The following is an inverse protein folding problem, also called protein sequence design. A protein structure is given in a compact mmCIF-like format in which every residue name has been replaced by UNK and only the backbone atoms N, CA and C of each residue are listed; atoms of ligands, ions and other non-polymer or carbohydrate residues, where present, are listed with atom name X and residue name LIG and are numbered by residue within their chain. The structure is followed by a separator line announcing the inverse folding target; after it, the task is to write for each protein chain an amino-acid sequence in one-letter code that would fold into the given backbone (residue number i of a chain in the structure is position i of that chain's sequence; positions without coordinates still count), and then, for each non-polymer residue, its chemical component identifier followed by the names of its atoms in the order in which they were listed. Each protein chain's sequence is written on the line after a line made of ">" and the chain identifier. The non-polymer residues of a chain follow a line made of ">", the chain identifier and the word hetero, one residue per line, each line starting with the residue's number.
data_IF_410160707571
#
_entry.id   IF_410160707571
#
_cell.length_a   1.000
_cell.length_b   1.000
_cell.length_c   1.000
_cell.angle_alpha   90.00
_cell.angle_beta   90.00
_cell.angle_gamma   90.00
#
_symmetry.space_group_name_H-M   'P 1'
#
loop_
_entity.id
_entity.type
_entity.pdbx_description
1 polymer ?
#
# COMPACT_ATOMS: atom_id res chain seq x y z
N UNK A 1 -7.73 -10.62 -28.37
CA UNK A 1 -7.22 -11.10 -27.26
C UNK A 1 -6.82 -10.02 -26.57
N UNK A 2 -7.74 -9.30 -25.21
CA UNK A 2 -7.51 -8.28 -24.36
C UNK A 2 -6.30 -8.52 -23.97
N UNK A 3 -5.42 -7.66 -24.29
CA UNK A 3 -4.06 -7.42 -23.22
C UNK A 3 -4.51 -6.65 -21.98
N UNK A 4 -4.11 -7.42 -21.15
CA UNK A 4 -4.61 -7.28 -19.69
C UNK A 4 -3.16 -6.30 -19.57
N UNK A 5 -3.67 -4.60 -19.64
CA UNK A 5 -2.17 -4.14 -19.26
C UNK A 5 -1.79 -4.02 -18.33
N UNK A 6 -0.77 -4.46 -17.80
CA UNK A 6 -0.14 -5.07 -16.55
C UNK A 6 0.92 -3.95 -16.35
N UNK A 7 0.73 -2.56 -15.35
CA UNK A 7 0.81 -1.47 -14.88
C UNK A 7 1.68 -2.16 -13.34
N UNK A 8 3.01 -2.63 -13.52
CA UNK A 8 3.33 -2.58 -12.64
C UNK A 8 3.71 -1.60 -11.72
N UNK A 9 3.60 -0.14 -11.36
CA UNK A 9 3.88 0.46 -10.07
C UNK A 9 4.71 0.12 -9.32
N UNK A 10 5.45 -0.16 -9.37
CA UNK A 10 6.67 -0.82 -8.17
C UNK A 10 7.41 1.06 -7.94
N UNK A 11 7.01 1.40 -7.03
CA UNK A 11 7.67 2.40 -6.31
C UNK A 11 6.99 2.93 -4.49
N UNK A 12 7.28 2.13 -3.66
CA UNK A 12 6.49 2.38 -1.97
C UNK A 12 5.78 1.12 -1.46
N UNK A 13 6.33 0.23 -2.07
CA UNK A 13 5.83 -0.95 -1.30
C UNK A 13 4.56 -1.62 -1.60
N UNK A 14 3.55 -1.37 -2.54
CA UNK A 14 2.65 -1.64 -2.40
C UNK A 14 2.25 -2.21 -4.30
N UNK A 15 1.92 -3.40 -4.26
CA UNK A 15 1.50 -3.79 -5.80
C UNK A 15 0.20 -3.53 -5.55
N UNK A 16 -0.22 -2.51 -6.40
CA UNK A 16 -2.06 -2.24 -7.25
C UNK A 16 -2.33 -3.59 -8.18
N UNK A 17 -2.92 -4.07 -7.87
CA UNK A 17 -3.44 -5.34 -9.65
C UNK A 17 -5.13 -4.42 -8.71
N UNK A 18 -5.30 -3.79 -9.72
CA UNK A 18 -6.96 -4.03 -10.41
C UNK A 18 -7.35 -5.52 -10.82
N UNK A 19 -7.73 -6.19 -10.33
CA UNK A 19 -8.11 -7.51 -10.66
C UNK A 19 -9.69 -7.44 -10.97
N UNK A 20 -9.83 -7.69 -12.62
CA UNK A 20 -10.74 -7.83 -13.50
C UNK A 20 -11.35 -8.74 -12.32
N UNK A 21 -12.67 -8.98 -11.66
CA UNK A 21 -13.38 -9.32 -10.86
C UNK A 21 -14.95 -8.73 -11.30
N UNK A 22 -16.13 -9.62 -11.62
CA UNK A 22 -17.66 -9.73 -12.09
C UNK A 22 -17.77 -8.30 -11.73
N UNK A 23 -18.31 -7.36 -13.01
CA UNK A 23 -19.57 -6.50 -12.59
C UNK A 23 -20.77 -6.57 -11.57
N UNK A 24 -20.35 -5.50 -10.32
CA UNK A 24 -21.62 -5.43 -9.84
C UNK A 24 -22.22 -4.32 -9.99
N UNK A 25 -23.22 -4.28 -10.25
CA UNK A 25 -24.18 -3.17 -10.48
C UNK A 25 -24.95 -2.97 -9.06
N UNK A 26 -24.21 -1.59 -8.40
CA UNK A 26 -25.63 -0.76 -8.09
C UNK A 26 -25.06 0.91 -7.62
N UNK A 27 -26.24 1.36 -7.91
CA UNK A 27 -25.76 2.65 -7.13
C UNK A 27 -26.95 3.42 -6.26
N UNK A 28 -26.20 4.14 -5.16
CA UNK A 28 -26.77 4.52 -4.23
C UNK A 28 -26.21 6.18 -3.75
N UNK A 29 -26.18 7.02 -4.41
CA UNK A 29 -25.93 8.57 -4.05
C UNK A 29 -26.36 8.26 -2.07
N UNK A 30 -26.02 8.45 -1.29
CA UNK A 30 -26.47 9.21 -0.15
C UNK A 30 -25.48 10.11 0.23
N UNK A 31 -25.97 10.75 0.70
CA UNK A 31 -25.01 12.26 1.32
C UNK A 31 -24.87 11.53 3.01
N UNK A 32 -24.39 11.18 2.99
CA UNK A 32 -23.13 10.98 4.23
C UNK A 32 -22.08 11.89 4.57
N UNK A 33 -21.72 12.19 6.10
CA UNK A 33 -20.63 12.59 6.51
C UNK A 33 -19.59 11.48 6.46
N UNK A 34 -19.19 11.29 5.25
CA UNK A 34 -18.28 10.09 4.97
C UNK A 34 -16.82 10.62 5.72
N UNK A 35 -16.45 10.07 7.37
CA UNK A 35 -15.55 9.77 7.86
C UNK A 35 -15.16 9.12 8.29
N UNK A 36 -14.78 7.97 8.12
CA UNK A 36 -14.08 6.86 8.88
C UNK A 36 -13.04 7.12 9.03
N UNK A 37 -12.40 6.45 10.38
CA UNK A 37 -11.36 6.71 11.10
C UNK A 37 -10.45 6.19 10.08
N UNK A 38 -9.49 6.53 9.71
CA UNK A 38 -8.15 6.20 8.99
C UNK A 38 -7.14 5.98 9.78
N UNK A 39 -6.98 5.85 11.18
CA UNK A 39 -5.85 4.89 12.20
C UNK A 39 -6.13 4.10 11.90
N UNK A 40 -4.83 3.53 11.56
CA UNK A 40 -4.04 1.28 12.33
C UNK A 40 -3.41 1.86 13.02
N UNK A 41 -4.33 1.20 14.54
CA UNK A 41 -3.38 1.18 15.26
C UNK A 41 -2.48 -0.62 15.66
N UNK A 42 -1.24 -0.15 15.98
CA UNK A 42 -0.48 -1.15 16.38
C UNK A 42 -0.96 -1.81 16.94
N UNK A 43 -1.06 -3.39 17.30
CA UNK A 43 -1.52 -4.44 18.59
C UNK A 43 -0.70 -5.79 18.01
N UNK A 44 0.07 -6.18 17.44
CA UNK A 44 0.35 -7.34 17.17
C UNK A 44 2.53 -7.70 17.23
N UNK A 45 2.82 -8.48 16.65
CA UNK A 45 4.06 -8.91 17.30
C UNK A 45 4.35 -10.45 16.54
N UNK A 46 4.76 -9.83 14.62
CA UNK A 46 5.10 -11.08 14.06
C UNK A 46 6.74 -11.82 14.36
N UNK A 47 6.78 -13.13 14.77
CA UNK A 47 8.32 -13.28 14.80
C UNK A 47 8.40 -13.72 13.83
N UNK A 48 9.97 -12.56 13.17
CA UNK A 48 10.78 -13.02 12.47
C UNK A 48 12.19 -13.53 12.67
N UNK A 49 12.42 -15.04 12.27
CA UNK A 49 13.94 -15.34 12.85
C UNK A 49 13.47 -15.77 14.99
N UNK A 50 14.60 -14.58 14.97
CA UNK A 50 14.76 -14.38 16.67
C UNK A 50 13.93 -13.03 17.29
N UNK A 51 13.61 -12.47 15.64
CA UNK A 51 13.21 -10.55 16.32
C UNK A 51 11.76 -10.86 16.48
N UNK A 52 11.12 -9.76 17.41
CA UNK A 52 9.85 -9.48 16.91
C UNK A 52 9.43 -8.06 16.28
N UNK A 53 8.65 -8.42 15.13
CA UNK A 53 8.30 -7.10 14.14
C UNK A 53 7.13 -6.74 15.00
N UNK A 54 7.10 -5.75 15.73
CA UNK A 54 5.65 -5.56 16.70
C UNK A 54 5.88 -3.36 16.22
N UNK A 55 5.57 -3.36 16.19
CA UNK A 55 4.96 -1.53 16.07
C UNK A 55 4.47 -0.77 14.99
N UNK A 56 4.73 -0.05 14.60
CA UNK A 56 4.43 0.84 13.55
C UNK A 56 6.27 1.02 13.16
N UNK A 57 6.86 0.78 11.70
CA UNK A 57 7.68 0.92 10.92
C UNK A 57 7.46 2.23 9.47
N UNK A 58 8.02 2.98 9.70
CA UNK A 58 8.09 4.27 8.94
C UNK A 58 9.07 4.24 7.78
N UNK A 59 9.05 4.56 6.71
CA UNK A 59 9.93 5.56 5.92
C UNK A 59 10.10 6.52 5.89
N UNK A 60 11.74 7.13 5.35
CA UNK A 60 11.40 8.31 5.35
C UNK A 60 11.07 9.43 4.46
N UNK A 61 10.60 10.66 4.51
CA UNK A 61 9.61 11.58 3.73
C UNK A 61 10.31 11.36 2.03
N UNK A 62 10.34 10.49 0.81
CA UNK A 62 10.51 10.30 -0.14
C UNK A 62 10.40 11.61 -1.34
N UNK A 63 11.14 12.27 -2.20
CA UNK A 63 11.01 13.30 -2.99
C UNK A 63 11.35 12.95 -3.83
N UNK A 64 12.62 11.79 -3.98
CA UNK A 64 13.46 11.49 -4.76
C UNK A 64 12.22 11.02 -6.20
N UNK A 65 12.45 11.56 -7.42
CA UNK A 65 11.73 11.00 -8.54
C UNK A 65 10.27 11.50 -8.55
N UNK A 66 9.63 11.98 -7.16
CA UNK A 66 8.10 12.16 -6.78
C UNK A 66 7.62 12.87 -8.37
N UNK A 67 8.28 14.18 -8.12
CA UNK A 67 7.93 15.02 -9.50
C UNK A 67 7.71 14.94 -10.80
N UNK A 68 8.72 13.45 -10.99
CA UNK A 68 8.88 12.89 -12.64
C UNK A 68 8.14 12.26 -12.71
N UNK A 69 7.56 11.18 -11.60
CA UNK A 69 6.16 10.39 -11.72
C UNK A 69 5.40 11.37 -11.64
N UNK A 70 4.99 12.52 -11.37
CA UNK A 70 4.05 12.92 -10.90
C UNK A 70 3.71 13.96 -12.80
N UNK A 71 4.71 14.16 -13.50
CA UNK A 71 4.76 14.68 -14.97
C UNK A 71 4.46 13.53 -15.42
N UNK A 72 5.22 12.41 -15.63
CA UNK A 72 4.43 10.90 -16.27
C UNK A 72 3.39 10.32 -15.75
N UNK A 73 2.24 10.95 -14.80
CA UNK A 73 1.15 10.50 -15.12
C UNK A 73 0.52 9.35 -13.73
N UNK A 74 2.43 9.02 -13.04
CA UNK A 74 2.18 8.08 -12.25
C UNK A 74 1.06 8.32 -11.03
N UNK A 75 1.38 9.31 -10.29
CA UNK A 75 1.01 10.02 -9.19
C UNK A 75 0.23 11.18 -9.89
N UNK A 76 -0.89 11.68 -8.99
CA UNK A 76 -1.43 12.95 -8.55
C UNK A 76 -0.12 13.73 -8.80
N UNK A 77 -0.94 14.68 -9.79
CA UNK A 77 0.15 15.56 -10.09
C UNK A 77 0.48 17.13 -9.05
N UNK A 78 -0.27 16.72 -8.21
CA UNK A 78 0.26 18.08 -7.06
C UNK A 78 1.13 17.15 -5.75
N UNK A 79 1.56 15.97 -6.11
CA UNK A 79 2.37 15.29 -5.14
C UNK A 79 4.05 15.41 -5.58
N UNK A 80 4.17 15.69 -3.75
CA UNK A 80 5.72 15.92 -3.74
C UNK A 80 6.56 15.92 -3.60
N UNK A 81 5.93 14.38 -2.26
CA UNK A 81 6.70 13.54 -1.47
C UNK A 81 5.34 12.46 -1.12
N UNK A 82 6.42 11.12 -0.89
CA UNK A 82 5.92 10.16 -0.74
C UNK A 82 6.25 9.70 0.55
N UNK A 83 5.37 8.84 1.33
CA UNK A 83 6.01 8.60 2.69
C UNK A 83 4.65 6.84 3.09
N UNK A 84 5.94 5.88 3.31
CA UNK A 84 5.40 4.40 3.75
C UNK A 84 5.49 3.94 4.59
N UNK A 85 4.71 3.22 5.40
CA UNK A 85 4.45 3.05 6.64
C UNK A 85 4.45 1.21 6.99
N UNK A 86 4.84 0.40 7.55
CA UNK A 86 4.11 -1.05 7.59
C UNK A 86 3.87 -0.73 9.27
N UNK A 87 2.45 -1.34 9.59
CA UNK A 87 1.95 -1.28 10.77
C UNK A 87 1.42 -2.96 11.57
N UNK A 88 2.24 -3.01 12.07
CA UNK A 88 1.78 -4.51 12.76
C UNK A 88 0.28 -4.42 13.38
N UNK A 89 -0.68 -5.60 13.19
CA UNK A 89 -1.67 -5.52 13.94
C UNK A 89 -2.07 -6.85 14.56
N UNK A 90 -1.71 -7.80 13.97
CA UNK A 90 -1.61 -8.89 14.88
C UNK A 90 -0.06 -9.62 14.62
N UNK A 91 -0.19 -11.25 15.32
CA UNK A 91 1.07 -12.05 15.03
C UNK A 91 0.77 -12.73 13.96
N UNK A 92 -0.11 -12.13 12.60
CA UNK A 92 -0.02 -12.77 11.17
C UNK A 92 -0.76 -11.89 10.37
N UNK A 93 -0.81 -10.65 11.12
CA UNK A 93 -1.35 -9.75 9.95
C UNK A 93 -0.67 -8.59 10.28
N UNK A 94 -0.81 -6.71 9.10
CA UNK A 94 -0.29 -6.04 9.09
C UNK A 94 -0.75 -5.23 8.01
N UNK A 95 -0.99 -3.55 8.65
CA UNK A 95 -0.93 -3.11 7.18
C UNK A 95 -0.03 -2.69 6.64
N UNK A 96 0.26 -2.31 4.98
CA UNK A 96 1.03 -1.63 4.42
C UNK A 96 0.53 -0.19 3.70
N UNK A 97 0.55 1.21 3.95
CA UNK A 97 -0.12 1.97 3.86
C UNK A 97 1.05 2.89 3.58
N UNK A 98 0.28 3.85 2.36
CA UNK A 98 1.43 4.31 1.10
C UNK A 98 0.34 6.28 1.79
N UNK A 99 1.05 7.54 2.36
CA UNK A 99 0.97 8.46 2.03
C UNK A 99 1.37 9.33 0.83
N UNK A 100 0.15 10.31 0.22
CA UNK A 100 0.41 11.28 -0.83
C UNK A 100 0.57 12.76 -0.06
N UNK A 101 1.96 13.20 -0.62
CA UNK A 101 1.77 14.81 -0.27
C UNK A 101 1.65 15.65 -0.91
N UNK A 102 1.27 17.18 -0.89
CA UNK A 102 1.94 18.04 -1.75
C UNK A 102 2.81 19.17 -1.51
N UNK A 103 3.62 18.44 -0.39
CA UNK A 103 4.83 19.23 0.35
C UNK A 103 5.84 18.48 0.33
N UNK A 104 7.47 18.85 0.33
CA UNK A 104 7.96 17.77 0.61
C UNK A 104 8.72 17.32 1.50
N UNK A 105 7.92 17.95 2.89
CA UNK A 105 8.16 18.07 4.47
C UNK A 105 6.87 16.61 4.60
N UNK A 106 6.50 16.27 4.04
CA UNK A 106 5.20 14.96 4.54
C UNK A 106 4.19 15.67 4.98
N UNK A 107 3.86 16.86 4.81
CA UNK A 107 2.76 17.70 6.12
C UNK A 107 1.26 17.78 5.50
N UNK A 108 1.19 18.12 4.10
CA UNK A 108 -0.28 18.31 3.70
C UNK A 108 -0.85 17.17 2.98
N UNK A 109 -0.83 15.99 3.90
CA UNK A 109 -1.45 14.64 2.88
C UNK A 109 -2.90 14.82 1.90
N UNK A 110 -2.46 14.43 0.60
CA UNK A 110 -3.08 14.65 -0.47
C UNK A 110 -4.35 13.55 -0.83
N UNK A 111 -3.43 12.42 -0.25
CA UNK A 111 -4.05 10.82 -0.52
C UNK A 111 -3.54 9.76 0.74
N UNK A 112 -4.34 8.72 0.85
CA UNK A 112 -4.50 7.60 1.27
C UNK A 112 -4.42 6.44 0.98
N UNK A 113 -3.57 5.40 0.54
CA UNK A 113 -3.65 3.97 0.28
C UNK A 113 -3.15 3.03 1.63
N UNK A 114 -4.33 2.10 1.64
CA UNK A 114 -3.83 1.18 2.77
C UNK A 114 -4.13 -0.25 2.34
N UNK A 115 -3.21 -1.12 2.39
CA UNK A 115 -3.49 -2.44 2.40
C UNK A 115 -3.49 -3.29 3.35
N UNK A 116 -4.59 -3.98 3.96
CA UNK A 116 -4.18 -4.67 4.80
C UNK A 116 -4.02 -6.12 4.08
N UNK A 117 -3.12 -6.98 5.29
CA UNK A 117 -2.21 -8.02 4.87
C UNK A 117 -2.73 -9.45 5.63
N UNK A 118 -2.85 -10.31 5.42
CA UNK A 118 -3.46 -11.38 6.56
C UNK A 118 -2.57 -12.70 6.23
N UNK A 119 -2.30 -13.62 7.33
CA UNK A 119 -2.17 -15.04 6.87
C UNK A 119 -0.63 -15.30 6.60
N UNK A 120 0.08 -14.04 7.50
CA UNK A 120 0.97 -13.63 7.19
C UNK A 120 2.04 -15.26 7.47
N UNK A 121 3.30 -16.09 6.99
CA UNK A 121 3.67 -16.99 7.15
C UNK A 121 5.26 -16.76 7.07
N UNK A 122 5.87 -16.74 8.25
CA UNK A 122 7.61 -16.57 8.00
C UNK A 122 8.40 -17.91 7.72
N UNK A 123 9.00 -18.43 6.75
CA UNK A 123 10.04 -19.49 6.46
C UNK A 123 10.99 -19.55 6.45
N UNK A 124 11.52 -20.05 5.71
CA UNK A 124 13.32 -20.50 5.93
C UNK A 124 13.58 -18.90 5.47
N UNK A 125 14.85 -19.64 6.13
CA UNK A 125 16.29 -17.69 6.28
C UNK A 125 16.26 -18.26 4.62
N UNK A 126 16.47 -16.52 4.11
CA UNK A 126 17.40 -16.69 2.69
C UNK A 126 18.52 -16.07 2.83
N UNK A 127 19.96 -16.17 3.40
CA UNK A 127 20.87 -15.44 3.74
C UNK A 127 20.36 -14.72 5.32
N UNK A 128 20.47 -13.19 5.62
CA UNK A 128 20.38 -12.63 6.39
C UNK A 128 18.52 -12.48 6.56
N UNK A 129 18.21 -12.63 5.75
CA UNK A 129 16.78 -12.30 5.37
C UNK A 129 15.66 -13.59 5.31
N UNK A 130 14.45 -13.18 5.28
CA UNK A 130 13.32 -14.31 5.57
C UNK A 130 12.51 -14.28 4.82
N UNK A 131 12.36 -15.41 3.66
CA UNK A 131 11.13 -15.30 3.35
C UNK A 131 9.95 -15.48 4.09
N UNK A 132 8.71 -14.75 3.24
CA UNK A 132 7.61 -14.21 3.82
C UNK A 132 6.67 -14.41 3.26
N UNK A 133 5.11 -15.64 3.37
CA UNK A 133 4.09 -15.01 2.65
C UNK A 133 3.14 -14.33 3.30
N UNK A 134 2.41 -13.90 1.89
CA UNK A 134 0.87 -13.26 3.17
C UNK A 134 -0.23 -12.56 1.94
N UNK A 135 -1.53 -12.79 2.88
CA UNK A 135 -2.67 -12.65 1.66
C UNK A 135 -2.91 -10.78 1.70
N UNK A 136 -3.59 -10.28 0.72
CA UNK A 136 -4.21 -9.66 0.15
C UNK A 136 -5.69 -9.58 1.04
N UNK A 137 -5.72 -8.73 2.26
CA UNK A 137 -6.85 -9.20 2.94
C UNK A 137 -8.17 -7.54 2.57
N UNK A 138 -7.40 -6.55 2.87
CA UNK A 138 -8.48 -5.27 2.25
C UNK A 138 -7.80 -4.09 1.64
N UNK A 139 -8.46 -3.42 0.81
CA UNK A 139 -8.56 -1.80 0.59
C UNK A 139 -9.08 -0.99 1.26
N UNK A 140 -8.29 0.30 1.62
CA UNK A 140 -8.81 1.42 1.84
C UNK A 140 -8.22 2.56 0.75
N UNK A 141 -9.08 3.30 0.56
CA UNK A 141 -8.71 4.74 0.31
C UNK A 141 -9.68 5.72 0.60
N UNK A 142 -8.39 7.14 0.64
CA UNK A 142 -8.89 8.42 0.69
C UNK A 142 -8.15 9.50 -0.29
N UNK A 143 -9.21 10.41 -0.76
CA UNK A 143 -8.52 11.29 -2.03
C UNK A 143 -8.87 13.05 -0.70
N UNK A 144 -8.08 13.98 -0.51
CA UNK A 144 -8.13 15.22 -0.37
C UNK A 144 -8.16 15.91 -1.19
N UNK A 145 -7.59 15.79 -2.37
CA UNK A 145 -7.36 17.28 -3.45
C UNK A 145 -7.94 16.59 -4.62
N UNK A 146 -8.17 17.70 -5.48
CA UNK A 146 -8.76 17.77 -6.52
C UNK A 146 -8.33 16.86 -8.11
N UNK A 147 -6.59 17.02 -7.83
CA UNK A 147 -5.50 16.00 -8.25
C UNK A 147 -5.79 14.77 -8.47
N UNK A 148 -5.71 14.65 -6.89
CA UNK A 148 -5.94 13.33 -6.34
C UNK A 148 -7.28 12.89 -6.63
N UNK A 149 -8.32 13.25 -6.19
CA UNK A 149 -9.14 12.83 -6.93
C UNK A 149 -9.30 12.32 -8.24
N UNK A 150 -9.29 13.17 -9.02
CA UNK A 150 -9.40 13.39 -10.56
C UNK A 150 -8.20 11.84 -11.56
N UNK A 151 -7.25 11.93 -10.98
CA UNK A 151 -6.28 10.79 -11.10
C UNK A 151 -6.67 9.55 -10.91
N UNK A 152 -7.24 9.33 -9.03
CA UNK A 152 -7.53 8.02 -8.88
C UNK A 152 -8.93 7.26 -9.66
N UNK A 153 -9.64 8.47 -10.01
CA UNK A 153 -10.82 7.41 -10.64
C UNK A 153 -10.65 7.52 -12.04
N UNK A 154 -9.59 8.81 -12.79
CA UNK A 154 -9.33 8.13 -13.90
C UNK A 154 -8.06 6.48 -14.34
N UNK A 155 -7.56 6.19 -13.27
CA UNK A 155 -6.76 4.89 -12.69
C UNK A 155 -8.21 3.64 -12.57
N UNK A 156 -9.00 4.15 -12.31
CA UNK A 156 -10.32 3.15 -11.76
C UNK A 156 -10.92 2.93 -13.60
N UNK A 157 -11.04 4.34 -13.92
CA UNK A 157 -12.23 4.01 -15.40
C UNK A 157 -10.89 3.45 -16.35
N UNK A 158 -9.44 3.81 -16.47
CA UNK A 158 -8.30 2.98 -17.22
C UNK A 158 -8.59 1.33 -17.46
N UNK A 159 -9.10 1.18 -15.88
CA UNK A 159 -9.22 -0.16 -15.60
C UNK A 159 -10.67 -0.63 -15.58
N UNK A 160 -11.87 -0.36 -16.12
CA UNK A 160 -13.04 -0.69 -16.77
C UNK A 160 -14.04 -0.12 -15.45
N UNK A 161 -13.66 0.53 -14.86
CA UNK A 161 -14.39 0.61 -13.44
C UNK A 161 -14.76 2.35 -13.15
N UNK A 162 -16.21 2.55 -12.93
CA UNK A 162 -16.78 3.94 -12.79
C UNK A 162 -16.38 3.73 -11.41
N UNK A 163 -16.14 5.06 -10.85
CA UNK A 163 -15.99 4.85 -9.54
C UNK A 163 -15.61 6.58 -9.29
N UNK A 164 -16.96 7.04 -8.35
CA UNK A 164 -16.64 8.55 -7.96
C UNK A 164 -16.19 8.40 -6.38
N UNK A 165 -15.29 8.66 -6.27
CA UNK A 165 -14.72 9.59 -4.76
C UNK A 165 -14.57 10.62 -4.67
N UNK A 166 -15.54 11.38 -3.23
CA UNK A 166 -15.56 12.12 -2.40
C UNK A 166 -14.45 12.32 -1.60
N UNK A 167 -13.98 13.66 -1.73
CA UNK A 167 -12.22 13.69 -0.90
C UNK A 167 -12.98 13.77 0.44
N UNK A 168 -12.09 13.58 1.52
CA UNK A 168 -12.14 13.35 2.64
C UNK A 168 -13.39 12.34 3.29
N UNK A 169 -13.75 11.46 2.39
CA UNK A 169 -14.33 10.38 2.38
C UNK A 169 -13.68 9.03 2.21
N UNK A 170 -13.87 7.93 3.03
CA UNK A 170 -13.15 6.81 3.03
C UNK A 170 -13.73 5.69 1.75
N UNK A 171 -12.53 4.97 1.14
CA UNK A 171 -13.39 4.38 0.06
C UNK A 171 -13.17 3.03 0.68
N UNK A 172 -13.61 1.82 1.22
CA UNK A 172 -12.94 0.47 1.36
C UNK A 172 -13.40 -0.75 0.54
N UNK A 173 -13.02 -1.80 0.41
CA UNK A 173 -13.35 -2.95 -0.16
C UNK A 173 -12.30 -4.25 0.34
N UNK A 174 -12.91 -5.53 -0.18
CA UNK A 174 -12.25 -6.35 0.43
C UNK A 174 -10.57 -6.41 -0.52
N UNK A 175 -9.86 -7.08 0.05
CA UNK A 175 -8.17 -7.09 -0.21
C UNK A 175 -8.76 -8.87 -2.05
N UNK A 176 -7.80 -8.94 -2.45
CA UNK A 176 -7.99 -9.77 -3.76
C UNK A 176 -7.66 -11.36 -3.29
N UNK A 177 -7.63 -11.24 -1.95
CA UNK A 177 -7.15 -13.05 -0.99
C UNK A 177 -5.64 -13.54 -1.85
N UNK A 178 -5.36 -12.57 -3.04
CA UNK A 178 -4.13 -13.60 -3.61
C UNK A 178 -2.87 -13.66 -2.25
N UNK A 179 -2.35 -14.60 -2.77
CA UNK A 179 -0.92 -14.62 -1.88
C UNK A 179 0.48 -14.10 -2.64
N UNK A 180 1.03 -13.65 -2.00
CA UNK A 180 2.20 -13.22 -2.55
C UNK A 180 3.68 -13.56 -1.59
N UNK A 181 5.02 -13.76 -2.18
CA UNK A 181 5.77 -13.95 -1.97
C UNK A 181 6.77 -12.79 -1.60
N UNK A 182 7.50 -12.57 -0.58
CA UNK A 182 8.29 -11.39 -0.33
C UNK A 182 9.63 -12.06 0.63
N UNK A 183 10.73 -11.17 0.78
CA UNK A 183 11.87 -11.13 1.60
C UNK A 183 11.50 -10.15 2.83
N UNK A 184 12.18 -10.30 4.59
CA UNK A 184 11.79 -9.97 4.62
C UNK A 184 13.16 -9.51 5.71
N UNK A 185 13.80 -8.36 6.20
CA UNK A 185 14.93 -8.19 7.18
C UNK A 185 14.87 -7.24 7.99
N UNK A 186 14.39 -8.15 9.45
CA UNK A 186 14.20 -7.47 10.62
C UNK A 186 15.19 -7.47 11.47
N UNK A 187 15.59 -5.63 12.15
CA UNK A 187 16.12 -6.08 13.49
C UNK A 187 15.06 -5.02 14.55
N UNK A 188 16.03 -4.84 15.83
CA UNK A 188 14.78 -4.67 16.89
C UNK A 188 14.37 -2.81 15.91
N UNK A 189 14.79 -2.46 15.66
CA UNK A 189 14.49 -0.99 15.17
C UNK A 189 14.34 -0.46 13.67
N UNK A 190 14.53 -1.29 12.23
CA UNK A 190 14.92 -1.67 11.35
C UNK A 190 14.03 -2.49 10.39
N UNK A 191 13.31 -2.15 9.50
CA UNK A 191 12.45 -3.02 8.65
C UNK A 191 12.57 -2.93 7.27
N UNK A 192 13.21 -4.14 6.31
CA UNK A 192 13.22 -3.64 5.20
C UNK A 192 12.41 -4.88 4.62
N UNK A 193 12.15 -4.65 3.38
CA UNK A 193 10.86 -5.80 2.44
C UNK A 193 11.78 -5.98 0.88
N UNK A 194 11.32 -6.51 0.41
CA UNK A 194 12.14 -7.02 -1.40
C UNK A 194 10.51 -6.38 -1.78
N UNK A 195 10.49 -6.67 -3.38
CA UNK A 195 9.25 -6.57 -4.26
C UNK A 195 8.90 -7.93 -4.22
N UNK A 196 7.78 -7.40 -3.39
CA UNK A 196 6.59 -8.94 -3.36
C UNK A 196 6.14 -9.19 -4.58
N UNK A 197 5.90 -10.52 -5.03
CA UNK A 197 5.33 -11.15 -6.11
C UNK A 197 4.66 -12.51 -6.10
N UNK A 198 3.62 -12.99 -6.40
CA UNK A 198 2.59 -13.89 -6.94
C UNK A 198 3.31 -15.53 -6.81
N UNK A 199 4.26 -15.56 -7.86
CA UNK A 199 4.87 -16.51 -8.77
C UNK A 199 6.10 -16.75 -7.48
N UNK A 200 7.17 -15.72 -7.65
CA UNK A 200 8.38 -16.39 -6.87
C UNK A 200 9.38 -15.30 -5.66
N UNK A 201 10.11 -15.56 -4.94
CA UNK A 201 10.30 -15.45 -3.73
C UNK A 201 10.96 -13.86 -4.38
N UNK A 202 11.53 -12.31 -4.53
CA UNK A 202 12.38 -11.46 -4.65
C UNK A 202 14.08 -12.43 -4.09
N UNK A 203 14.77 -11.73 -5.03
CA UNK A 203 16.02 -12.27 -4.45
C UNK A 203 16.87 -11.59 -3.61
N UNK A 204 16.35 -10.33 -3.31
CA UNK A 204 17.09 -9.37 -1.78
C UNK A 204 16.04 -8.28 -1.87
N UNK A 205 16.13 -7.68 -0.16
CA UNK A 205 15.46 -6.79 0.32
C UNK A 205 15.82 -5.78 -0.60
N UNK A 206 14.72 -4.83 -0.76
CA UNK A 206 15.06 -3.09 -1.35
C UNK A 206 15.93 -2.65 0.05
N UNK A 207 16.80 -1.18 -0.86
CA UNK A 207 17.23 -0.54 0.14
C UNK A 207 16.33 0.76 0.69
N UNK A 208 15.43 1.00 0.98
CA UNK A 208 14.61 1.32 1.85
C UNK A 208 14.45 0.65 3.37
N UNK A 209 14.55 1.26 4.28
CA UNK A 209 14.55 1.16 5.53
C UNK A 209 13.66 2.10 6.07
N UNK A 210 12.69 0.76 6.41
CA UNK A 210 11.71 1.68 7.96
C UNK A 210 12.12 1.33 8.78
N UNK A 211 11.88 2.79 9.69
CA UNK A 211 12.43 2.72 10.99
C UNK A 211 11.31 2.83 11.37
N UNK A 212 10.92 1.64 13.12
CA UNK A 212 10.50 1.79 13.90
C UNK A 212 10.04 3.46 15.00
N UNK A 213 8.67 4.04 14.95
CA UNK A 213 8.03 4.77 15.71
C UNK A 213 8.07 4.78 16.97
#
# INVERSE_FOLDING_TARGET
>A
MKSCFKWLMIMGGILFFVGSCAKSDDDSSSSSSCTADTATTASGSITVGSVALAGTYTGACATTFVEAFAAAGLYPSDTKSIKTSYIVTSSTSFSNEQYYYSDTTCSTQTMLIKGGKSDVAVGDASGSDYKVTWKSSSYKEVVNSDAAETWREATYSNSGSTVDLTQGCVKDSSGSGSEYKDLWNVTSTVFKNGSADKDDYPTSVGSTEYTKQ
#
